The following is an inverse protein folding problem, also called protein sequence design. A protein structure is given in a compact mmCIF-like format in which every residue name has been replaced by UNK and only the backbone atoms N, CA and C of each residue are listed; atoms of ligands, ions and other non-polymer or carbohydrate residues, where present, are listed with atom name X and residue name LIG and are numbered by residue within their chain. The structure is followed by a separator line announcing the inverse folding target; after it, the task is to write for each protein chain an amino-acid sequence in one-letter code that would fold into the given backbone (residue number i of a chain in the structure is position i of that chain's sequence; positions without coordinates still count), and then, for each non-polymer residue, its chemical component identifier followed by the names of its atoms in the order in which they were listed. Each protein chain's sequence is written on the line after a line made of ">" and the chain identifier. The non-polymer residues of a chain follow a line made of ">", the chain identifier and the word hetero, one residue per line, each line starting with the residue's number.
data_IF_725406223805
#
_entry.id   IF_725406223805
#
_cell.length_a   1.000
_cell.length_b   1.000
_cell.length_c   1.000
_cell.angle_alpha   90.00
_cell.angle_beta   90.00
_cell.angle_gamma   90.00
#
_symmetry.space_group_name_H-M   'P 1'
#
loop_
_entity.id
_entity.type
_entity.pdbx_description
1 polymer ?
#
# COMPACT_ATOMS: atom_id res chain seq x y z
N UNK A 1 12.41 -71.13 4.16
CA UNK A 1 11.66 -69.92 4.62
C UNK A 1 10.82 -69.17 3.71
N UNK A 2 10.30 -68.92 3.07
CA UNK A 2 9.76 -68.45 1.90
C UNK A 2 8.59 -67.65 2.67
N UNK A 3 8.22 -66.56 2.69
CA UNK A 3 7.18 -65.46 2.99
C UNK A 3 6.49 -64.51 1.79
N UNK A 4 5.76 -65.49 1.12
CA UNK A 4 5.50 -64.90 -0.13
C UNK A 4 4.10 -63.60 0.86
N UNK A 5 3.98 -62.49 0.21
CA UNK A 5 2.91 -62.09 0.13
C UNK A 5 2.46 -61.02 -0.89
N UNK A 6 1.90 -62.16 -1.46
CA UNK A 6 0.85 -61.84 -3.18
C UNK A 6 -0.78 -61.35 -2.52
N UNK A 7 -0.83 -60.01 -2.80
CA UNK A 7 -1.99 -59.68 -3.41
C UNK A 7 -3.43 -60.46 -3.89
N UNK A 8 -4.46 -59.36 -3.25
CA UNK A 8 -5.71 -59.73 -3.37
C UNK A 8 -6.68 -58.70 -3.98
N UNK A 9 -6.79 -58.48 -5.09
CA UNK A 9 -7.71 -57.41 -5.67
C UNK A 9 -9.16 -57.34 -5.66
N UNK A 10 -9.84 -56.29 -5.40
CA UNK A 10 -11.14 -55.76 -5.36
C UNK A 10 -10.93 -54.87 -5.72
N UNK A 11 -11.64 -53.85 -7.01
CA UNK A 11 -12.25 -54.40 -8.14
C UNK A 11 -13.67 -54.11 -8.41
N UNK A 12 -13.80 -53.26 -9.16
CA UNK A 12 -14.83 -52.18 -9.75
C UNK A 12 -14.71 -50.65 -9.28
N UNK A 13 -15.30 -50.02 -10.24
CA UNK A 13 -15.70 -50.01 -11.70
C UNK A 13 -16.24 -48.34 -12.28
N UNK A 14 -15.25 -48.59 -13.10
CA UNK A 14 -15.99 -47.23 -14.07
C UNK A 14 -15.93 -45.47 -13.68
N UNK A 15 -15.15 -44.93 -14.70
CA UNK A 15 -14.99 -44.20 -15.88
C UNK A 15 -15.51 -42.54 -15.75
N UNK A 16 -14.38 -41.98 -16.40
CA UNK A 16 -14.43 -40.99 -17.26
C UNK A 16 -13.00 -40.00 -17.45
N UNK A 17 -12.12 -39.95 -18.66
CA UNK A 17 -11.64 -39.44 -19.01
C UNK A 17 -11.70 -37.73 -19.25
N UNK A 18 -10.31 -37.53 -19.13
CA UNK A 18 -10.06 -35.70 -19.39
C UNK A 18 -9.98 -35.04 -18.55
N UNK A 19 -8.88 -33.97 -18.44
CA UNK A 19 -7.40 -34.41 -18.45
C UNK A 19 -6.51 -33.06 -17.01
N UNK A 20 -5.40 -33.11 -16.82
CA UNK A 20 -4.77 -32.30 -16.18
C UNK A 20 -4.47 -31.52 -16.95
N UNK A 21 -4.74 -30.12 -16.62
CA UNK A 21 -4.77 -28.79 -16.06
C UNK A 21 -5.92 -28.22 -15.14
N UNK A 22 -5.42 -28.21 -13.89
CA UNK A 22 -5.68 -27.46 -12.79
C UNK A 22 -5.51 -27.73 -11.08
N UNK A 23 -4.23 -27.31 -10.99
CA UNK A 23 -3.59 -27.22 -9.59
C UNK A 23 -2.86 -25.94 -9.81
N UNK A 24 -3.08 -25.23 -8.69
CA UNK A 24 -2.63 -23.78 -8.57
C UNK A 24 -2.91 -22.32 -9.16
N UNK A 25 -4.53 -22.25 -8.99
CA UNK A 25 -5.05 -20.67 -9.10
C UNK A 25 -5.73 -20.21 -7.86
N UNK A 26 -5.52 -19.51 -7.30
CA UNK A 26 -6.33 -18.79 -6.05
C UNK A 26 -7.69 -18.01 -6.96
N UNK A 27 -8.48 -18.65 -5.96
CA UNK A 27 -10.12 -18.38 -6.16
C UNK A 27 -10.02 -16.71 -5.63
N UNK A 28 -9.79 -15.64 -6.86
CA UNK A 28 -10.18 -14.57 -6.41
C UNK A 28 -11.87 -14.45 -7.40
N UNK A 29 -12.58 -14.04 -6.32
CA UNK A 29 -14.06 -14.16 -7.34
C UNK A 29 -14.11 -12.52 -7.89
N UNK A 30 -14.64 -12.80 -9.42
CA UNK A 30 -15.20 -11.86 -10.00
C UNK A 30 -15.98 -10.86 -8.82
N UNK A 31 -15.57 -9.58 -8.58
CA UNK A 31 -16.77 -8.61 -8.19
C UNK A 31 -17.66 -8.04 -9.24
N UNK A 32 -18.70 -8.61 -9.63
CA UNK A 32 -19.67 -8.29 -10.46
C UNK A 32 -20.30 -7.24 -10.66
N UNK A 33 -19.49 -6.23 -11.20
CA UNK A 33 -20.25 -5.12 -11.23
C UNK A 33 -22.05 -5.29 -11.30
N UNK A 34 -22.55 -5.13 -10.53
CA UNK A 34 -24.32 -4.94 -10.51
C UNK A 34 -24.30 -3.79 -10.73
N UNK A 35 -25.19 -3.50 -12.18
CA UNK A 35 -25.71 -2.49 -12.61
C UNK A 35 -26.84 -2.02 -11.33
N UNK A 36 -27.23 -1.09 -11.23
CA UNK A 36 -28.26 -0.36 -10.20
C UNK A 36 -28.29 0.85 -11.47
N UNK A 37 -29.60 0.32 -11.64
CA UNK A 37 -30.51 1.46 -12.51
C UNK A 37 -31.35 2.09 -11.27
N UNK A 38 -31.71 3.15 -10.76
CA UNK A 38 -32.50 4.09 -9.81
C UNK A 38 -31.44 4.89 -8.81
N UNK A 39 -31.98 6.43 -9.22
CA UNK A 39 -31.31 7.60 -9.10
C UNK A 39 -31.69 7.56 -7.35
N UNK A 40 -30.40 7.56 -6.67
CA UNK A 40 -30.57 8.27 -5.87
C UNK A 40 -29.26 9.06 -4.94
N UNK A 41 -28.64 9.98 -5.04
CA UNK A 41 -27.20 10.48 -5.04
C UNK A 41 -25.83 9.65 -3.96
N UNK A 42 -25.23 9.00 -5.06
CA UNK A 42 -24.12 8.14 -4.71
C UNK A 42 -23.46 9.13 -3.35
N UNK A 43 -22.96 8.69 -2.21
CA UNK A 43 -22.32 9.07 -0.98
C UNK A 43 -20.79 8.65 -1.41
N UNK A 44 -20.13 9.38 -2.26
CA UNK A 44 -18.64 9.12 -2.42
C UNK A 44 -18.41 9.24 -1.00
N UNK A 45 -17.32 8.17 -0.63
CA UNK A 45 -16.42 8.52 0.88
C UNK A 45 -15.33 7.64 0.65
N UNK A 46 -14.28 7.93 1.16
CA UNK A 46 -13.12 6.67 1.08
C UNK A 46 -11.83 8.34 0.97
N UNK A 47 -10.60 8.17 0.53
CA UNK A 47 -9.25 8.91 0.36
C UNK A 47 -9.26 9.35 -0.65
N UNK A 48 -10.17 8.99 -1.67
CA UNK A 48 -9.66 9.52 -3.48
C UNK A 48 -11.54 10.41 -3.32
N UNK A 49 -11.96 10.67 -2.37
CA UNK A 49 -13.24 11.83 -2.15
C UNK A 49 -12.85 13.19 -2.94
N UNK A 50 -11.78 13.28 -3.09
CA UNK A 50 -11.07 15.20 -3.48
C UNK A 50 -11.10 15.10 -4.85
N UNK A 51 -11.19 13.51 -5.65
CA UNK A 51 -11.57 13.44 -7.21
C UNK A 51 -12.42 14.21 -7.55
N UNK A 52 -13.89 13.53 -7.08
CA UNK A 52 -15.50 13.40 -6.98
C UNK A 52 -15.75 15.10 -6.61
N UNK A 53 -15.13 15.55 -5.63
CA UNK A 53 -15.73 16.77 -5.00
C UNK A 53 -14.90 18.33 -5.60
N UNK A 54 -15.53 18.64 -6.46
CA UNK A 54 -14.51 20.26 -6.79
C UNK A 54 -15.51 21.07 -5.91
N UNK A 55 -15.33 21.52 -4.60
CA UNK A 55 -15.58 22.82 -4.11
C UNK A 55 -15.40 24.05 -4.91
N UNK A 56 -16.13 24.39 -5.35
CA UNK A 56 -15.73 25.76 -6.13
C UNK A 56 -15.37 26.57 -4.55
N UNK A 57 -13.90 26.95 -5.24
CA UNK A 57 -12.99 28.02 -4.38
C UNK A 57 -13.70 29.55 -4.49
N UNK A 58 -14.58 29.89 -3.38
CA UNK A 58 -15.01 30.92 -3.35
C UNK A 58 -14.04 32.11 -3.64
N UNK A 59 -14.22 33.00 -4.75
CA UNK A 59 -12.78 33.98 -4.49
C UNK A 59 -13.25 34.64 -3.19
N UNK A 60 -12.16 34.96 -2.65
CA UNK A 60 -12.20 35.74 -1.20
C UNK A 60 -12.82 36.93 -1.17
N UNK A 61 -14.03 36.91 -0.75
CA UNK A 61 -14.64 38.68 -1.05
C UNK A 61 -13.58 39.74 0.04
N UNK A 62 -13.10 40.56 -1.59
CA UNK A 62 -12.48 41.34 -0.65
C UNK A 62 -13.06 41.76 0.68
N UNK A 63 -12.25 41.95 1.63
CA UNK A 63 -12.97 42.55 2.95
C UNK A 63 -12.48 44.25 2.76
N UNK A 64 -13.59 44.91 2.06
CA UNK A 64 -13.17 46.16 1.41
C UNK A 64 -14.04 46.91 3.09
N UNK A 65 -13.17 47.68 3.81
CA UNK A 65 -13.45 48.04 4.85
C UNK A 65 -14.79 49.10 5.05
N UNK A 66 -15.96 49.03 5.78
CA UNK A 66 -17.18 49.57 5.81
C UNK A 66 -17.15 50.91 5.93
N UNK A 67 -15.94 51.99 5.82
CA UNK A 67 -15.40 53.06 5.48
C UNK A 67 -15.99 53.53 4.25
N UNK A 68 -15.38 52.58 3.33
CA UNK A 68 -15.65 52.62 2.12
C UNK A 68 -16.76 52.75 1.43
N UNK A 69 -17.45 51.92 1.80
CA UNK A 69 -18.75 52.01 1.12
C UNK A 69 -19.95 53.05 1.96
N UNK A 70 -19.41 53.97 2.70
CA UNK A 70 -20.02 54.97 3.27
C UNK A 70 -19.73 56.47 2.69
N UNK A 71 -19.01 56.76 2.13
CA UNK A 71 -18.28 57.74 1.13
C UNK A 71 -19.64 58.19 0.37
N UNK A 72 -19.87 59.52 0.29
CA UNK A 72 -20.77 60.38 -0.76
C UNK A 72 -19.49 60.34 -1.52
N UNK A 73 -19.81 59.51 -3.09
CA UNK A 73 -19.16 59.40 -4.22
C UNK A 73 -19.73 60.76 -5.03
N UNK A 74 -19.15 61.67 -4.97
CA UNK A 74 -19.46 62.49 -5.97
C UNK A 74 -19.22 61.69 -7.35
N UNK A 75 -20.83 62.36 -8.50
CA UNK A 75 -20.54 61.50 -9.73
C UNK A 75 -19.70 61.19 -10.81
N UNK A 76 -18.77 60.08 -10.39
CA UNK A 76 -18.02 60.03 -11.75
C UNK A 76 -18.42 58.26 -11.95
N UNK A 77 -19.81 58.22 -12.98
CA UNK A 77 -20.20 56.80 -13.35
C UNK A 77 -18.76 56.24 -14.27
N UNK A 78 -18.57 55.31 -13.51
CA UNK A 78 -17.71 54.34 -14.33
C UNK A 78 -17.91 53.97 -15.58
N UNK A 79 -16.67 53.72 -16.60
CA UNK A 79 -16.99 53.25 -17.81
C UNK A 79 -17.85 52.05 -17.79
N UNK A 80 -19.03 51.74 -18.82
CA UNK A 80 -19.55 49.87 -18.57
C UNK A 80 -18.25 49.43 -19.23
N UNK A 81 -18.39 48.00 -18.10
CA UNK A 81 -17.56 47.19 -18.31
C UNK A 81 -17.77 46.65 -19.88
N UNK A 82 -16.64 46.29 -20.22
CA UNK A 82 -16.06 45.61 -21.56
C UNK A 82 -16.95 44.59 -21.68
N UNK A 83 -17.82 44.11 -22.45
CA UNK A 83 -18.29 42.28 -22.34
C UNK A 83 -16.98 41.46 -22.10
N UNK A 84 -17.32 40.73 -21.13
CA UNK A 84 -16.18 39.72 -21.43
C UNK A 84 -16.57 38.74 -21.81
N UNK A 85 -16.19 37.73 -23.01
CA UNK A 85 -16.93 37.15 -23.68
C UNK A 85 -17.60 35.83 -22.84
N UNK A 86 -18.89 35.38 -23.01
CA UNK A 86 -19.84 34.31 -22.48
C UNK A 86 -18.77 32.85 -22.44
N UNK A 87 -18.29 32.72 -23.35
CA UNK A 87 -16.87 31.44 -22.84
C UNK A 87 -16.01 32.09 -23.57
N UNK A 88 -15.09 31.61 -22.08
CA UNK A 88 -13.16 31.60 -22.24
C UNK A 88 -12.63 30.12 -22.70
N UNK A 89 -12.47 29.98 -23.69
CA UNK A 89 -11.64 29.00 -23.78
C UNK A 89 -10.36 28.54 -22.87
N UNK A 90 -10.09 27.67 -21.64
CA UNK A 90 -9.06 27.55 -21.31
C UNK A 90 -8.57 26.19 -21.74
N UNK A 91 -7.47 26.13 -22.07
CA UNK A 91 -7.26 24.85 -22.25
C UNK A 91 -5.97 24.83 -21.72
N UNK A 92 -6.01 23.94 -20.50
CA UNK A 92 -5.20 23.15 -19.66
C UNK A 92 -4.35 21.74 -19.98
N UNK A 93 -3.05 21.82 -20.72
CA UNK A 93 -1.99 21.25 -20.50
C UNK A 93 -1.74 20.55 -19.60
N UNK A 94 -1.94 18.88 -19.16
CA UNK A 94 -1.29 18.83 -18.12
C UNK A 94 0.31 18.33 -18.24
N UNK A 95 0.96 19.15 -17.47
CA UNK A 95 2.39 18.19 -17.15
C UNK A 95 2.83 16.74 -16.92
N UNK A 96 1.84 16.20 -16.88
CA UNK A 96 1.36 14.34 -16.43
C UNK A 96 1.53 13.82 -17.81
N UNK A 97 2.77 12.90 -17.81
CA UNK A 97 2.27 11.74 -19.02
C UNK A 97 1.01 10.93 -18.29
N UNK A 98 -0.43 10.77 -18.87
CA UNK A 98 -0.75 9.54 -18.31
C UNK A 98 -0.17 7.92 -18.62
N UNK A 99 0.58 7.73 -17.93
CA UNK A 99 1.07 6.58 -17.82
C UNK A 99 0.06 5.56 -17.26
N UNK A 100 -0.85 5.65 -17.10
CA UNK A 100 -2.39 5.02 -16.88
C UNK A 100 -2.70 4.15 -18.34
N UNK A 101 -3.10 5.08 -19.03
CA UNK A 101 -2.91 4.75 -20.66
C UNK A 101 -2.43 4.10 -21.84
N UNK A 102 -1.28 3.40 -20.90
CA UNK A 102 -0.51 2.78 -21.71
C UNK A 102 -0.53 1.12 -21.42
N UNK A 103 -1.32 0.55 -22.47
CA UNK A 103 -2.01 -0.46 -23.17
C UNK A 103 -0.50 -1.21 -23.91
N UNK A 104 -0.81 -2.26 -23.94
CA UNK A 104 0.16 -3.25 -24.38
C UNK A 104 -0.56 -3.14 -26.42
N UNK A 105 0.76 -2.57 -27.15
CA UNK A 105 1.24 -2.33 -28.43
C UNK A 105 0.17 -3.78 -29.33
N UNK A 106 -0.50 -3.35 -30.25
CA UNK A 106 -1.51 -4.51 -30.92
C UNK A 106 -0.79 -5.00 -31.80
N UNK A 107 -0.75 -6.21 -31.13
CA UNK A 107 -0.12 -7.59 -31.98
C UNK A 107 -1.03 -7.98 -32.96
N UNK A 108 -1.32 -8.33 -34.28
CA UNK A 108 -1.82 -8.72 -34.85
C UNK A 108 -1.43 -10.10 -34.95
N UNK A 109 -2.91 -11.00 -35.66
CA UNK A 109 -2.86 -12.41 -35.74
C UNK A 109 -1.26 -13.23 -36.80
N UNK A 110 -0.91 -13.67 -36.46
CA UNK A 110 0.17 -14.43 -37.25
C UNK A 110 -0.06 -16.25 -37.66
N UNK A 111 0.46 -16.39 -39.13
CA UNK A 111 -0.15 -17.57 -39.32
C UNK A 111 1.66 -18.56 -39.48
N UNK A 112 1.60 -19.66 -39.06
CA UNK A 112 2.98 -20.33 -38.93
C UNK A 112 2.75 -21.48 -39.83
N UNK A 113 3.79 -21.87 -41.08
CA UNK A 113 3.95 -22.87 -41.38
C UNK A 113 4.54 -24.17 -40.36
N UNK A 114 3.69 -25.39 -40.59
CA UNK A 114 4.15 -26.41 -39.91
C UNK A 114 5.42 -27.12 -39.93
N UNK A 115 5.59 -27.12 -38.83
CA UNK A 115 7.14 -26.83 -38.30
C UNK A 115 8.20 -26.37 -37.97
N UNK A 116 7.75 -25.19 -38.05
CA UNK A 116 8.13 -23.82 -37.60
C UNK A 116 8.13 -23.40 -36.34
N UNK A 117 9.35 -23.24 -35.38
CA UNK A 117 9.11 -22.51 -33.86
C UNK A 117 10.07 -21.50 -33.89
N UNK A 118 9.33 -20.14 -34.14
CA UNK A 118 10.24 -18.98 -33.75
C UNK A 118 10.69 -18.63 -32.54
N UNK A 119 11.57 -18.26 -31.97
CA UNK A 119 12.04 -17.51 -31.29
C UNK A 119 11.61 -16.41 -30.69
N UNK A 120 10.85 -15.41 -31.10
CA UNK A 120 9.96 -14.34 -30.97
C UNK A 120 8.31 -14.64 -30.54
N UNK A 121 7.84 -15.83 -30.55
CA UNK A 121 7.12 -15.90 -29.85
C UNK A 121 7.14 -16.89 -28.76
N UNK A 122 8.55 -16.77 -28.59
CA UNK A 122 8.39 -17.94 -27.18
C UNK A 122 9.01 -16.53 -26.15
N UNK A 123 8.90 -15.38 -26.82
CA UNK A 123 8.96 -13.86 -26.16
C UNK A 123 7.46 -13.12 -25.67
N UNK A 124 6.60 -13.98 -26.51
CA UNK A 124 4.80 -13.06 -26.02
C UNK A 124 4.56 -12.92 -25.03
N UNK A 125 5.26 -13.65 -23.82
CA UNK A 125 4.82 -13.29 -22.78
C UNK A 125 5.34 -12.19 -21.85
N UNK A 126 6.62 -11.26 -22.43
CA UNK A 126 7.12 -10.70 -22.19
C UNK A 126 6.50 -9.29 -22.56
N UNK A 127 5.40 -8.87 -21.52
CA UNK A 127 4.47 -7.34 -22.13
C UNK A 127 4.55 -6.46 -20.67
N UNK A 128 4.20 -5.30 -21.22
CA UNK A 128 4.22 -3.94 -20.59
C UNK A 128 2.99 -4.43 -19.47
N UNK A 129 2.33 -4.59 -19.34
CA UNK A 129 0.90 -5.12 -18.78
C UNK A 129 1.49 -6.01 -17.88
N UNK A 130 2.60 -7.11 -18.01
CA UNK A 130 3.05 -7.93 -17.09
C UNK A 130 4.19 -7.51 -16.47
N UNK A 131 4.66 -6.27 -16.57
CA UNK A 131 5.95 -5.74 -15.56
C UNK A 131 6.80 -6.20 -16.24
N UNK A 132 7.33 -6.80 -17.27
CA UNK A 132 8.09 -7.44 -17.61
C UNK A 132 9.09 -6.48 -18.65
N UNK A 133 8.54 -5.45 -19.42
CA UNK A 133 9.39 -4.51 -19.91
C UNK A 133 9.32 -3.41 -18.93
N UNK A 134 10.78 -2.94 -19.12
CA UNK A 134 12.00 -2.63 -19.81
C UNK A 134 12.81 -4.09 -19.45
N UNK A 135 13.29 -4.39 -20.46
CA UNK A 135 13.55 -5.87 -20.51
C UNK A 135 15.06 -6.10 -19.18
N UNK A 136 14.74 -6.41 -18.25
CA UNK A 136 16.00 -6.53 -16.72
C UNK A 136 16.83 -7.45 -16.97
N UNK A 137 18.08 -7.89 -16.46
CA UNK A 137 19.31 -8.55 -16.50
C UNK A 137 19.06 -10.23 -16.03
N UNK A 138 17.82 -10.44 -15.44
CA UNK A 138 16.72 -11.66 -15.35
C UNK A 138 16.29 -12.51 -16.41
N UNK A 139 15.25 -10.87 -17.17
CA UNK A 139 14.55 -11.70 -18.46
C UNK A 139 15.80 -11.48 -19.88
N UNK A 140 16.90 -11.39 -19.83
CA UNK A 140 17.57 -11.15 -20.85
C UNK A 140 18.49 -13.23 -20.87
N UNK A 141 18.82 -13.10 -19.21
CA UNK A 141 19.52 -14.54 -18.72
C UNK A 141 18.25 -15.58 -18.91
N UNK A 142 16.99 -15.66 -19.00
CA UNK A 142 16.03 -16.06 -19.14
C UNK A 142 16.05 -16.81 -20.50
N UNK A 143 15.96 -15.72 -21.36
CA UNK A 143 16.08 -15.50 -23.32
C UNK A 143 17.31 -16.70 -23.60
N UNK A 144 18.63 -16.22 -22.63
CA UNK A 144 19.93 -16.75 -23.21
C UNK A 144 20.00 -18.64 -22.50
N UNK A 145 19.31 -18.65 -21.08
CA UNK A 145 19.02 -20.31 -20.83
C UNK A 145 18.08 -20.73 -22.04
N UNK A 146 17.20 -20.22 -22.75
CA UNK A 146 15.98 -20.85 -23.45
C UNK A 146 16.48 -21.12 -24.77
N UNK A 147 17.38 -20.01 -25.18
CA UNK A 147 18.35 -20.40 -26.11
C UNK A 147 19.85 -21.40 -26.45
N UNK A 148 20.09 -21.24 -25.04
CA UNK A 148 20.96 -22.82 -24.64
C UNK A 148 20.25 -24.00 -24.86
N UNK A 149 18.73 -24.13 -24.10
CA UNK A 149 18.48 -25.14 -24.05
C UNK A 149 18.00 -25.94 -25.42
N UNK A 150 17.37 -25.15 -26.49
CA UNK A 150 17.39 -25.34 -27.77
C UNK A 150 18.58 -25.66 -28.84
N UNK A 151 19.90 -25.10 -28.54
CA UNK A 151 21.31 -25.64 -28.59
C UNK A 151 21.27 -26.73 -28.35
N UNK A 152 21.00 -27.33 -27.11
CA UNK A 152 21.41 -28.71 -26.29
C UNK A 152 20.46 -29.46 -27.17
N UNK A 153 19.11 -29.49 -27.22
CA UNK A 153 18.22 -30.08 -27.84
C UNK A 153 18.44 -30.41 -28.75
N UNK A 154 19.11 -29.57 -30.15
CA UNK A 154 19.45 -29.97 -31.51
C UNK A 154 20.42 -30.85 -31.83
N UNK A 155 21.84 -30.49 -30.73
CA UNK A 155 22.66 -31.25 -30.14
C UNK A 155 22.80 -32.33 -29.73
N UNK A 156 21.68 -33.19 -28.87
CA UNK A 156 21.06 -34.12 -28.72
C UNK A 156 21.45 -35.76 -30.15
N UNK A 157 22.03 -36.80 -29.65
CA UNK A 157 21.80 -37.72 -30.53
C UNK A 157 20.22 -38.19 -30.93
N UNK A 158 20.44 -39.15 -32.10
CA UNK A 158 19.34 -39.70 -32.55
C UNK A 158 19.07 -40.43 -31.88
N UNK A 159 17.81 -41.12 -32.06
CA UNK A 159 17.05 -42.41 -30.57
C UNK A 159 17.43 -43.55 -32.02
N UNK A 160 18.16 -43.41 -33.08
CA UNK A 160 18.37 -44.37 -33.83
C UNK A 160 19.16 -45.94 -33.45
N UNK A 161 20.45 -45.57 -32.67
CA UNK A 161 21.12 -46.70 -32.06
C UNK A 161 20.80 -46.83 -30.40
N UNK A 162 21.44 -47.81 -29.51
CA UNK A 162 21.20 -48.43 -28.13
C UNK A 162 22.23 -47.40 -27.77
N UNK A 163 23.31 -47.12 -28.10
CA UNK A 163 24.61 -46.50 -28.12
C UNK A 163 24.10 -44.75 -27.87
N UNK A 164 23.59 -44.71 -29.03
CA UNK A 164 22.96 -43.22 -28.81
C UNK A 164 22.10 -43.16 -27.30
N UNK A 165 21.27 -43.70 -27.62
CA UNK A 165 20.00 -43.68 -26.42
C UNK A 165 20.45 -43.62 -25.15
N UNK A 166 21.81 -44.76 -25.29
CA UNK A 166 22.12 -44.69 -23.71
C UNK A 166 23.29 -43.37 -23.24
N UNK A 167 23.92 -42.28 -24.49
CA UNK A 167 24.21 -40.93 -24.59
C UNK A 167 23.65 -39.91 -23.91
N UNK A 168 22.48 -40.24 -24.75
CA UNK A 168 21.37 -39.10 -25.08
C UNK A 168 20.60 -38.98 -23.67
N UNK A 169 20.28 -40.45 -22.79
CA UNK A 169 19.83 -40.06 -21.57
C UNK A 169 20.83 -39.66 -20.63
N UNK A 170 22.48 -39.75 -20.68
CA UNK A 170 23.38 -39.30 -19.77
C UNK A 170 23.11 -37.67 -20.45
N UNK A 171 23.56 -37.29 -21.01
CA UNK A 171 23.35 -35.92 -21.36
C UNK A 171 21.65 -35.12 -20.71
N UNK A 172 20.82 -35.93 -21.06
CA UNK A 172 19.72 -34.97 -20.08
C UNK A 172 19.93 -35.27 -18.81
N UNK A 173 19.85 -36.20 -18.40
CA UNK A 173 20.19 -36.07 -17.27
C UNK A 173 21.42 -34.98 -16.07
N UNK A 174 22.33 -34.67 -17.01
CA UNK A 174 23.08 -34.04 -16.62
C UNK A 174 22.37 -32.51 -16.73
N UNK A 175 22.13 -32.30 -18.05
CA UNK A 175 21.09 -31.18 -18.20
C UNK A 175 20.40 -30.90 -16.94
N UNK A 176 19.11 -31.89 -16.77
CA UNK A 176 18.25 -31.86 -15.78
C UNK A 176 19.10 -31.59 -14.16
N UNK A 177 20.05 -31.77 -13.98
CA UNK A 177 20.62 -31.58 -12.56
C UNK A 177 21.29 -30.10 -12.46
N UNK A 178 21.72 -29.43 -13.83
CA UNK A 178 22.00 -28.38 -13.91
C UNK A 178 20.85 -27.96 -13.96
N UNK A 179 19.54 -27.54 -14.45
CA UNK A 179 18.49 -26.91 -14.51
C UNK A 179 17.89 -26.60 -12.82
N UNK A 180 18.25 -27.94 -12.48
CA UNK A 180 17.59 -28.31 -11.01
C UNK A 180 18.57 -27.01 -9.77
N UNK A 181 19.61 -27.05 -10.15
CA UNK A 181 20.68 -26.32 -9.87
C UNK A 181 20.26 -24.68 -9.82
N UNK A 182 20.26 -24.64 -10.47
CA UNK A 182 19.39 -23.19 -11.00
C UNK A 182 18.16 -23.17 -10.41
N UNK A 183 17.00 -23.74 -10.68
CA UNK A 183 15.47 -23.24 -9.79
C UNK A 183 16.02 -23.78 -8.14
N UNK A 184 16.85 -24.18 -7.98
CA UNK A 184 17.46 -24.69 -6.21
C UNK A 184 17.88 -23.16 -6.18
N UNK A 185 18.68 -22.60 -6.69
CA UNK A 185 19.31 -21.00 -5.86
C UNK A 185 18.34 -19.85 -6.50
N UNK A 186 17.34 -19.98 -7.45
CA UNK A 186 16.26 -19.12 -7.66
C UNK A 186 15.10 -19.56 -6.09
N UNK A 187 15.21 -20.23 -6.14
CA UNK A 187 13.77 -20.44 -4.59
C UNK A 187 14.69 -20.24 -3.64
N UNK A 188 16.22 -20.59 -3.28
CA UNK A 188 17.14 -19.91 -1.80
C UNK A 188 16.72 -18.59 -2.03
N UNK A 189 17.22 -17.95 -3.17
CA UNK A 189 17.44 -16.35 -2.84
C UNK A 189 16.34 -15.65 -2.32
N UNK A 190 14.92 -16.48 -3.28
CA UNK A 190 13.36 -15.76 -2.78
C UNK A 190 13.45 -16.51 -1.20
N UNK A 191 14.09 -17.84 -0.63
CA UNK A 191 13.69 -17.75 0.59
C UNK A 191 14.13 -17.25 1.55
N UNK A 192 15.59 -16.74 1.60
CA UNK A 192 16.31 -16.17 2.34
C UNK A 192 15.82 -14.43 1.63
N UNK A 193 15.40 -13.81 1.04
CA UNK A 193 14.62 -12.48 1.03
C UNK A 193 13.40 -12.31 1.97
N UNK A 194 12.78 -13.78 1.75
CA UNK A 194 11.19 -13.91 2.70
C UNK A 194 12.07 -14.08 4.26
N UNK A 195 12.62 -14.75 4.65
CA UNK A 195 13.07 -15.02 6.26
C UNK A 195 14.05 -13.29 6.84
N UNK A 196 14.89 -12.50 5.93
CA UNK A 196 15.15 -11.54 5.55
C UNK A 196 13.92 -10.23 6.66
N UNK A 197 13.09 -10.67 5.02
CA UNK A 197 11.82 -9.49 5.75
C UNK A 197 11.25 -9.62 7.20
N UNK A 198 10.81 -11.20 7.01
CA UNK A 198 10.56 -11.49 8.34
C UNK A 198 11.40 -11.25 9.54
N UNK A 199 12.29 -11.57 9.89
CA UNK A 199 13.28 -10.90 11.10
C UNK A 199 13.51 -9.73 10.88
N UNK A 200 13.69 -8.75 9.97
CA UNK A 200 13.55 -7.28 10.03
C UNK A 200 11.78 -7.01 10.78
N UNK A 201 11.22 -7.47 10.31
CA UNK A 201 9.76 -7.17 11.24
C UNK A 201 9.83 -7.46 12.60
N UNK A 202 10.43 -8.62 12.62
CA UNK A 202 10.61 -9.54 13.98
C UNK A 202 11.23 -8.27 15.25
N UNK A 203 11.96 -7.49 14.35
CA UNK A 203 12.83 -6.80 15.01
C UNK A 203 12.22 -5.67 15.52
N UNK A 204 11.52 -5.32 14.17
CA UNK A 204 10.99 -3.56 13.99
C UNK A 204 9.74 -3.97 15.87
N UNK A 205 8.90 -4.92 16.08
CA UNK A 205 8.26 -5.40 16.83
C UNK A 205 9.07 -5.31 18.24
N UNK A 206 10.38 -6.10 18.17
CA UNK A 206 11.33 -6.47 19.21
C UNK A 206 11.32 -4.33 20.14
N UNK A 207 11.91 -3.93 19.02
CA UNK A 207 12.16 -2.20 19.38
C UNK A 207 11.08 -1.44 19.69
N UNK A 208 9.69 -1.73 19.09
CA UNK A 208 8.73 -0.68 19.68
C UNK A 208 8.43 -1.45 21.44
N UNK A 209 8.23 -2.69 21.31
CA UNK A 209 8.24 -3.18 22.92
C UNK A 209 8.99 -2.72 23.69
N UNK A 210 10.42 -2.47 23.63
CA UNK A 210 11.23 -2.25 24.36
C UNK A 210 11.10 -0.98 24.80
N UNK A 211 11.03 0.15 23.23
CA UNK A 211 10.69 1.57 23.54
C UNK A 211 9.45 1.76 24.35
N UNK A 212 8.59 1.00 24.53
CA UNK A 212 7.60 0.52 25.55
C UNK A 212 7.81 0.72 26.89
N UNK A 213 8.63 -0.35 26.95
CA UNK A 213 9.50 -0.69 27.91
C UNK A 213 10.00 0.35 28.64
N UNK A 214 11.04 1.16 28.30
CA UNK A 214 11.76 2.25 28.53
C UNK A 214 10.70 3.31 28.90
N UNK A 215 9.40 3.87 28.42
CA UNK A 215 8.85 4.70 28.60
C UNK A 215 8.20 4.28 29.92
N UNK A 216 7.76 3.53 29.76
CA UNK A 216 7.08 2.56 31.18
C UNK A 216 7.76 2.87 32.69
N UNK A 217 8.96 2.25 32.92
CA UNK A 217 10.66 2.60 33.47
C UNK A 217 10.78 4.02 33.77
N UNK A 218 10.47 4.77 32.59
CA UNK A 218 10.68 6.57 32.61
C UNK A 218 9.74 6.90 33.50
N UNK A 219 8.50 6.74 33.41
CA UNK A 219 7.35 7.14 33.94
C UNK A 219 7.51 6.34 35.28
N UNK A 220 7.87 5.72 35.97
CA UNK A 220 7.61 4.95 37.17
C UNK A 220 9.18 6.08 37.85
N UNK A 221 9.81 6.29 36.86
CA UNK A 221 11.68 7.04 37.77
C UNK A 221 10.75 9.22 38.03
N UNK A 222 10.39 9.29 37.04
CA UNK A 222 9.36 10.67 37.00
C UNK A 222 8.94 10.54 38.36
N UNK A 223 8.11 9.57 38.55
CA UNK A 223 6.68 9.48 39.91
C UNK A 223 7.61 9.38 41.00
N UNK A 224 8.38 8.61 41.10
CA UNK A 224 9.29 8.50 42.53
C UNK A 224 10.42 9.90 42.78
N UNK A 225 10.70 10.38 41.64
CA UNK A 225 11.65 11.64 41.81
C UNK A 225 10.69 12.78 42.34
N UNK A 226 9.33 12.72 41.39
CA UNK A 226 8.16 13.49 42.55
C UNK A 226 7.79 13.73 43.26
N UNK A 227 7.64 12.38 43.81
CA UNK A 227 7.96 12.00 45.20
C UNK A 227 8.61 12.35 46.17
N UNK A 228 10.05 12.00 46.01
CA UNK A 228 10.93 12.47 47.00
C UNK A 228 11.33 13.81 47.18
N UNK A 229 10.97 14.70 45.82
CA UNK A 229 10.92 16.03 45.91
C UNK A 229 9.65 16.90 46.55
N UNK A 230 8.24 16.08 46.90
CA UNK A 230 7.58 16.74 47.61
C UNK A 230 7.85 16.31 49.35
N UNK A 231 8.84 15.44 49.35
CA UNK A 231 9.25 15.02 50.84
C UNK A 231 9.80 16.14 51.16
N UNK A 232 11.16 16.23 50.72
CA UNK A 232 12.62 17.56 50.77
C UNK A 232 11.79 18.98 50.74
N UNK A 233 10.78 19.16 49.97
CA UNK A 233 10.44 20.59 49.82
C UNK A 233 9.82 20.76 51.08
N UNK A 234 10.37 21.76 51.87
CA UNK A 234 9.59 22.64 53.14
C UNK A 234 7.88 22.83 52.23
N UNK A 235 6.66 22.79 52.84
CA UNK A 235 5.59 23.03 53.00
C UNK A 235 5.79 24.61 53.02
N UNK A 236 5.20 25.40 51.49
CA UNK A 236 5.27 26.83 51.58
C UNK A 236 4.87 27.46 52.38
N UNK A 237 5.67 28.13 52.99
CA UNK A 237 5.02 29.18 54.57
C UNK A 237 4.02 29.79 53.22
N UNK A 238 2.34 29.20 54.55
CA UNK A 238 1.31 29.93 54.41
C UNK A 238 1.33 31.04 54.12
N UNK A 239 0.82 31.78 53.04
CA UNK A 239 0.90 33.33 53.09
C UNK A 239 0.24 33.66 54.71
N UNK A 240 1.11 34.40 55.38
CA UNK A 240 0.84 35.41 56.76
C UNK A 240 -0.56 35.82 56.29
N UNK A 241 -1.26 35.11 57.75
CA UNK A 241 -2.91 36.02 57.33
C UNK A 241 -2.78 37.05 57.55
N UNK A 242 -3.52 37.91 56.12
CA UNK A 242 -3.27 39.32 56.01
C UNK A 242 -4.50 39.54 57.11
N UNK A 243 -4.05 40.65 58.34
CA UNK A 243 -4.54 40.87 59.75
C UNK A 243 -5.59 41.93 59.41
N UNK A 244 -6.33 42.00 58.30
CA UNK A 244 -7.27 42.86 57.80
C UNK A 244 -8.69 42.08 56.81
N UNK A 245 -9.43 41.60 57.25
CA UNK A 245 -11.07 41.39 57.48
C UNK A 245 -11.49 41.20 58.51
N UNK A 246 -12.52 42.76 57.98
CA UNK A 246 -13.64 43.28 59.46
C UNK A 246 -14.58 42.20 59.26
N UNK A 247 -14.97 41.81 60.41
CA UNK A 247 -16.02 40.69 60.78
C UNK A 247 -16.98 41.74 60.61
N UNK A 248 -18.33 40.90 60.03
CA UNK A 248 -19.74 40.95 59.45
C UNK A 248 -20.66 39.84 59.98
N UNK A 249 -20.98 39.79 61.72
CA UNK A 249 -22.41 39.81 62.17
C UNK A 249 -22.88 38.81 61.40
N UNK A 250 -22.88 37.34 62.80
CA UNK A 250 -23.95 36.69 63.09
C UNK A 250 -25.57 36.64 62.68
N UNK A 251 -26.36 36.47 62.31
CA UNK A 251 -27.83 36.34 62.02
C UNK A 251 -28.41 36.45 60.78
N UNK A 252 -28.28 35.44 60.00
CA UNK A 252 -29.90 35.75 58.84
C UNK A 252 -30.13 34.49 58.91
N UNK A 253 -30.87 33.42 59.85
CA UNK A 253 -32.00 32.32 59.58
C UNK A 253 -31.92 32.49 58.11
N UNK A 254 -32.39 31.36 56.84
CA UNK A 254 -32.72 31.08 56.30
C UNK A 254 -32.01 29.93 55.41
N UNK A 255 -32.31 28.96 55.25
CA UNK A 255 -31.93 27.55 54.23
C UNK A 255 -32.57 27.57 52.91
N UNK A 256 -31.18 28.06 51.98
CA UNK A 256 -31.65 28.16 50.57
C UNK A 256 -31.74 27.17 50.63
N UNK A 257 -32.55 26.79 49.58
CA UNK A 257 -32.42 25.59 48.62
C UNK A 257 -31.75 24.57 47.54
N UNK A 258 -31.39 23.50 47.96
CA UNK A 258 -29.72 22.94 47.42
C UNK A 258 -30.55 22.53 45.60
N UNK A 259 -29.70 23.58 44.67
CA UNK A 259 -30.42 23.27 43.33
C UNK A 259 -29.45 21.95 42.59
N UNK A 260 -30.32 21.41 42.13
CA UNK A 260 -29.67 19.97 41.35
C UNK A 260 -28.31 19.50 40.76
N UNK A 261 -27.08 19.30 40.70
CA UNK A 261 -26.34 19.71 39.90
C UNK A 261 -26.43 19.22 38.12
N UNK A 262 -26.45 20.58 37.51
CA UNK A 262 -26.41 20.25 36.28
C UNK A 262 -25.20 19.24 35.47
N UNK A 263 -26.05 18.16 35.12
CA UNK A 263 -25.07 17.47 34.54
C UNK A 263 -24.26 18.04 33.12
N UNK A 264 -22.88 17.80 33.28
CA UNK A 264 -21.76 18.69 32.51
C UNK A 264 -22.30 17.62 30.99
N UNK A 265 -21.63 17.53 29.90
CA UNK A 265 -21.86 17.06 28.73
C UNK A 265 -20.79 16.22 28.93
N UNK A 266 -20.96 14.92 28.85
CA UNK A 266 -19.50 14.00 27.92
C UNK A 266 -19.12 14.46 27.09
N UNK A 267 -17.23 15.12 28.00
CA UNK A 267 -16.19 15.24 27.00
C UNK A 267 -15.81 14.26 26.27
N UNK A 268 -16.44 13.42 25.17
CA UNK A 268 -15.89 12.42 24.15
C UNK A 268 -14.38 13.12 23.78
N UNK A 269 -13.71 12.35 23.95
CA UNK A 269 -12.11 12.60 23.81
C UNK A 269 -11.71 11.88 22.82
N UNK A 270 -11.38 12.50 21.69
CA UNK A 270 -11.59 11.78 20.07
C UNK A 270 -10.19 11.08 20.83
N UNK A 271 -9.43 10.09 20.92
CA UNK A 271 -8.47 8.83 20.59
C UNK A 271 -7.58 9.89 19.26
N UNK A 272 -6.48 11.11 19.38
CA UNK A 272 -5.43 10.84 18.64
C UNK A 272 -4.71 10.05 18.75
N UNK A 273 -4.62 9.06 17.38
CA UNK A 273 -3.37 8.48 17.27
C UNK A 273 -2.03 9.02 17.13
N UNK A 274 -0.78 9.19 17.41
CA UNK A 274 0.56 9.88 16.80
C UNK A 274 0.39 9.55 15.37
N UNK A 275 -0.18 10.70 14.38
CA UNK A 275 0.21 10.81 13.03
C UNK A 275 1.65 10.39 12.82
N UNK A 276 2.20 9.33 12.07
CA UNK A 276 3.67 8.78 11.40
C UNK A 276 3.57 9.56 10.84
N UNK A 277 5.17 10.69 11.29
CA UNK A 277 5.59 11.25 9.83
C UNK A 277 6.21 10.98 8.98
N UNK A 278 5.56 10.78 7.96
CA UNK A 278 6.49 10.59 6.62
C UNK A 278 7.86 11.44 6.75
N UNK A 279 8.82 10.77 6.52
CA UNK A 279 10.21 11.69 6.47
C UNK A 279 10.04 11.31 4.68
N UNK A 280 10.02 12.71 4.48
CA UNK A 280 10.45 12.15 2.47
C UNK A 280 11.67 12.35 2.59
N UNK A 281 11.69 11.69 1.12
CA UNK A 281 13.18 11.47 0.91
C UNK A 281 14.22 12.56 0.70
N UNK A 282 15.55 12.41 1.21
CA UNK A 282 16.42 13.61 0.99
C UNK A 282 16.50 13.96 -0.69
N UNK A 283 16.89 15.56 -0.52
CA UNK A 283 17.03 16.34 -1.93
C UNK A 283 18.72 15.62 -2.94
N UNK A 284 18.67 15.06 -3.70
CA UNK A 284 19.91 14.31 -4.26
C UNK A 284 20.63 16.19 -4.28
N UNK A 285 21.89 15.75 -3.95
CA UNK A 285 23.11 16.92 -3.85
C UNK A 285 23.24 16.50 -5.63
N UNK A 286 22.82 17.75 -6.38
CA UNK A 286 23.81 18.06 -8.04
C UNK A 286 25.44 18.28 -7.69
N UNK A 287 26.60 17.32 -8.15
CA UNK A 287 27.75 17.37 -8.11
C UNK A 287 27.53 17.81 -9.47
N UNK A 288 27.76 18.74 -10.07
CA UNK A 288 28.70 19.42 -10.98
C UNK A 288 30.27 18.96 -11.08
#
# INVERSE_FOLDING_TARGET
>A
MQTEYESAYCGGGLGRTLPDSAAFGSWVAPAQSRLNQGGDGVRVSGPSRHRYFKRPVLPFLSEQPPEVLLAPLGAAEPPPPSPEPAAREMATQSDYRESEAQTDPFSPEYSLPPGEAPELLALAGLTHVNGQLPATLQTVEAIERARAKRQFEAALPPLTDEASLSLRRKMLSEQETREWAVREAEMREAREAGVAQFDASMRSDAARLEAAWEERVEQLRQLRLTQKDREVRPPPLSPALDPLSPALDPETSCPRPLSPPSRLPRASRPLSLPRQAHRGPAPQVQVA
#
